data_IF_521757834598
#
_entry.id   IF_521757834598
#
_cell.length_a   1.000
_cell.length_b   1.000
_cell.length_c   1.000
_cell.angle_alpha   90.00
_cell.angle_beta   90.00
_cell.angle_gamma   90.00
#
_symmetry.space_group_name_H-M   'P 1'
#
loop_
_entity.id
_entity.type
_entity.pdbx_description
1 polymer ?
#
# COMPACT_ATOMS: atom_id res chain seq x y z
N UNK A 1 11.73 40.59 -23.90
CA UNK A 1 10.76 41.25 -24.86
C UNK A 1 11.09 41.07 -26.41
N UNK A 2 9.98 41.07 -26.90
CA UNK A 2 9.92 40.97 -28.67
C UNK A 2 9.61 39.35 -28.59
N UNK A 3 9.07 38.61 -28.74
CA UNK A 3 7.27 38.59 -29.91
C UNK A 3 7.47 38.25 -31.26
N UNK A 4 6.89 37.24 -31.14
CA UNK A 4 5.58 36.56 -32.12
C UNK A 4 6.33 36.35 -33.88
N UNK A 5 6.57 35.11 -34.16
CA UNK A 5 6.60 35.08 -35.86
C UNK A 5 5.68 34.01 -35.97
N UNK A 6 5.01 33.56 -36.50
CA UNK A 6 3.84 32.65 -37.01
C UNK A 6 4.43 32.03 -38.32
N UNK A 7 4.13 30.88 -38.44
CA UNK A 7 4.26 29.91 -39.54
C UNK A 7 4.05 28.56 -38.79
N UNK A 8 2.51 27.94 -39.07
CA UNK A 8 1.93 27.74 -40.12
C UNK A 8 2.86 26.62 -40.67
N UNK A 9 2.00 25.46 -40.34
CA UNK A 9 2.96 24.15 -41.25
C UNK A 9 1.91 22.65 -40.51
N UNK A 10 0.70 22.79 -40.47
CA UNK A 10 -0.48 21.52 -40.24
C UNK A 10 0.70 20.41 -41.00
N UNK A 11 0.48 19.47 -40.44
CA UNK A 11 0.23 17.91 -41.06
C UNK A 11 0.40 17.13 -40.27
N UNK A 12 -1.40 16.87 -40.15
CA UNK A 12 -1.73 15.75 -39.47
C UNK A 12 -2.23 14.36 -39.64
N UNK A 13 -0.64 14.47 -39.57
CA UNK A 13 -1.51 12.11 -40.40
C UNK A 13 -2.06 11.33 -39.83
N UNK A 14 -3.42 10.98 -39.92
CA UNK A 14 -4.08 10.13 -39.62
C UNK A 14 -3.78 9.14 -40.46
N UNK A 15 -3.66 7.92 -40.15
CA UNK A 15 -3.22 6.56 -40.95
C UNK A 15 -2.72 5.28 -40.29
N UNK A 16 -2.95 4.71 -39.65
CA UNK A 16 -2.80 3.48 -39.66
C UNK A 16 -3.75 2.77 -38.80
N UNK A 17 -4.72 1.52 -38.71
CA UNK A 17 -4.96 0.92 -37.65
C UNK A 17 -4.58 -0.20 -37.75
N UNK A 18 -4.02 0.07 -36.60
CA UNK A 18 -2.79 -1.03 -36.27
C UNK A 18 -4.00 -2.12 -35.35
N UNK A 19 -4.54 -2.94 -35.87
CA UNK A 19 -5.21 -4.24 -35.67
C UNK A 19 -3.81 -5.17 -35.17
N UNK A 20 -3.38 -4.64 -34.13
CA UNK A 20 -2.47 -5.01 -32.95
C UNK A 20 -3.46 -5.99 -32.00
N UNK A 21 -3.33 -7.41 -31.84
CA UNK A 21 -4.39 -8.20 -31.05
C UNK A 21 -4.22 -7.84 -29.71
N UNK A 22 -5.23 -7.31 -29.21
CA UNK A 22 -5.76 -7.48 -27.81
C UNK A 22 -5.93 -8.87 -27.37
N UNK A 23 -4.72 -9.32 -27.49
CA UNK A 23 -4.43 -10.96 -27.02
C UNK A 23 -4.66 -10.63 -25.16
N UNK A 24 -5.60 -10.15 -24.71
CA UNK A 24 -5.73 -10.86 -23.28
C UNK A 24 -5.39 -12.12 -23.08
N UNK A 25 -4.70 -12.26 -23.08
CA UNK A 25 -3.82 -13.37 -22.17
C UNK A 25 -4.43 -13.44 -20.84
N UNK A 26 -5.39 -13.71 -20.56
CA UNK A 26 -6.25 -13.91 -19.48
C UNK A 26 -5.91 -15.14 -18.98
N UNK A 27 -4.60 -15.67 -18.88
CA UNK A 27 -3.78 -16.92 -18.05
C UNK A 27 -4.40 -16.45 -16.47
N UNK A 28 -4.91 -17.55 -16.33
CA UNK A 28 -6.03 -17.85 -15.15
C UNK A 28 -4.14 -18.64 -13.91
N UNK A 29 -3.64 -17.69 -13.71
CA UNK A 29 -2.21 -18.39 -12.98
C UNK A 29 -3.33 -19.56 -11.86
N UNK A 30 -3.92 -20.33 -11.57
CA UNK A 30 -4.01 -20.61 -9.99
C UNK A 30 -2.91 -20.99 -9.43
N UNK A 31 -2.11 -19.47 -9.17
CA UNK A 31 -0.95 -20.00 -8.27
C UNK A 31 -1.48 -20.32 -7.16
N UNK A 32 -1.14 -21.68 -6.80
CA UNK A 32 -1.57 -22.04 -4.88
C UNK A 32 -0.42 -21.15 -4.39
N UNK A 33 -1.45 -20.36 -3.81
CA UNK A 33 -1.24 -19.13 -2.90
C UNK A 33 -0.17 -19.93 -1.67
N UNK A 34 1.11 -20.04 -1.64
CA UNK A 34 1.77 -20.67 -0.49
C UNK A 34 1.68 -20.30 0.54
N UNK A 35 0.87 -20.34 1.93
CA UNK A 35 1.00 -20.03 2.98
C UNK A 35 2.36 -19.93 3.59
N UNK A 36 2.30 -18.15 4.04
CA UNK A 36 4.21 -18.04 4.67
C UNK A 36 3.55 -18.23 6.02
N UNK A 37 5.43 -18.71 5.92
CA UNK A 37 5.22 -19.21 7.42
C UNK A 37 5.65 -17.99 8.69
N UNK A 38 5.38 -18.17 9.82
CA UNK A 38 5.25 -16.78 10.74
C UNK A 38 6.29 -17.49 11.47
N UNK A 39 7.39 -16.29 12.15
CA UNK A 39 8.37 -16.69 13.46
C UNK A 39 8.08 -15.42 14.17
N UNK A 40 7.82 -15.74 15.50
CA UNK A 40 7.60 -14.53 16.56
C UNK A 40 9.41 -14.01 16.62
N UNK A 41 8.68 -12.71 16.39
CA UNK A 41 9.87 -11.11 16.70
C UNK A 41 10.18 -11.26 18.33
N UNK A 42 11.54 -11.75 18.89
CA UNK A 42 11.80 -11.63 20.19
C UNK A 42 12.27 -10.13 20.65
N UNK A 43 12.83 -9.13 19.76
CA UNK A 43 12.56 -8.16 19.92
C UNK A 43 11.40 -7.16 19.87
N UNK A 44 10.26 -7.63 19.78
CA UNK A 44 8.87 -7.08 19.69
C UNK A 44 8.26 -7.70 21.20
N UNK A 45 7.18 -6.60 21.70
CA UNK A 45 6.94 -5.33 21.67
C UNK A 45 8.27 -4.30 22.37
N UNK A 46 8.85 -3.38 21.51
CA UNK A 46 9.83 -2.46 22.37
C UNK A 46 9.21 -1.77 23.93
N UNK A 47 10.00 -1.21 24.81
CA UNK A 47 9.56 -0.81 25.70
C UNK A 47 8.53 0.38 25.74
N UNK A 48 7.60 0.72 26.43
CA UNK A 48 6.79 2.02 25.68
C UNK A 48 7.90 3.15 26.24
N UNK A 49 7.48 4.34 25.82
CA UNK A 49 7.80 5.54 26.32
C UNK A 49 7.42 5.64 27.76
N UNK A 50 7.60 6.23 28.66
CA UNK A 50 7.02 6.94 29.59
C UNK A 50 6.21 5.50 30.93
N UNK A 51 6.60 4.89 31.01
CA UNK A 51 6.71 3.38 31.68
C UNK A 51 5.00 3.53 31.98
N UNK A 52 4.41 3.62 30.73
CA UNK A 52 2.89 3.34 30.16
C UNK A 52 2.71 1.82 30.75
N UNK A 53 1.84 2.08 31.49
CA UNK A 53 0.76 0.56 31.68
C UNK A 53 -0.27 0.69 30.92
N UNK A 54 -0.85 -0.34 30.20
CA UNK A 54 -2.00 -0.98 29.57
C UNK A 54 -2.64 -1.80 30.14
N UNK A 55 -4.06 -1.59 30.17
CA UNK A 55 -4.63 -2.60 30.23
C UNK A 55 -5.28 -3.42 28.96
N UNK A 56 -6.25 -4.74 29.08
CA UNK A 56 -6.68 -5.56 28.80
C UNK A 56 -7.05 -5.07 26.82
N UNK A 57 -6.18 -6.01 25.79
CA UNK A 57 -6.09 -5.16 24.63
C UNK A 57 -7.30 -5.97 23.52
N UNK A 58 -7.91 -5.10 23.16
CA UNK A 58 -9.17 -5.83 21.99
C UNK A 58 -8.96 -5.82 20.73
N UNK A 59 -7.71 -4.91 20.19
CA UNK A 59 -7.29 -4.86 18.79
C UNK A 59 -6.08 -4.13 18.74
N UNK A 60 -5.49 -4.58 17.25
CA UNK A 60 -4.46 -4.29 16.83
C UNK A 60 -4.74 -4.53 15.42
N UNK A 61 -4.04 -3.24 14.99
CA UNK A 61 -4.48 -2.57 13.57
C UNK A 61 -2.63 -1.94 13.14
N UNK A 62 -2.21 -1.93 11.48
CA UNK A 62 -1.03 -1.93 11.27
C UNK A 62 -1.77 -0.88 10.58
N UNK A 63 -1.15 0.46 10.15
CA UNK A 63 -1.25 1.25 8.43
C UNK A 63 -0.05 1.17 7.39
N UNK A 64 -0.27 2.22 6.58
CA UNK A 64 0.09 1.49 5.45
C UNK A 64 1.98 2.37 5.67
N UNK A 65 2.00 3.19 6.95
CA UNK A 65 3.56 3.56 7.26
C UNK A 65 4.20 2.65 8.31
N UNK A 66 3.15 1.35 8.40
CA UNK A 66 4.15 0.43 9.34
C UNK A 66 4.21 0.61 10.56
N UNK A 67 2.98 1.70 11.20
CA UNK A 67 2.75 1.65 12.63
C UNK A 67 1.88 0.63 12.99
N UNK A 68 1.83 0.43 14.27
CA UNK A 68 1.01 -0.68 15.26
C UNK A 68 -0.21 -0.22 16.02
N UNK A 69 -0.94 0.43 15.54
CA UNK A 69 -2.22 1.00 16.84
C UNK A 69 -2.88 -0.11 17.38
N UNK A 70 -3.22 0.32 18.70
CA UNK A 70 -3.35 -1.16 19.71
C UNK A 70 -4.62 -0.34 20.68
N UNK A 71 -6.05 -1.06 20.65
CA UNK A 71 -7.13 -0.59 21.28
C UNK A 71 -6.69 -1.14 22.86
N UNK A 72 -7.30 -0.55 24.01
CA UNK A 72 -6.91 -1.11 25.01
C UNK A 72 -8.18 -0.40 26.17
N UNK A 73 -8.53 -1.10 26.95
CA UNK A 73 -9.47 -0.77 28.00
C UNK A 73 -8.84 -0.54 29.66
N UNK A 74 -8.65 1.07 29.70
CA UNK A 74 -7.71 1.54 30.53
C UNK A 74 -8.94 0.64 32.14
N UNK A 75 -10.22 0.69 32.41
CA UNK A 75 -11.07 -0.39 33.08
C UNK A 75 -10.56 -1.94 33.86
N UNK A 76 -9.51 -2.11 32.75
CA UNK A 76 -9.36 -3.62 33.42
C UNK A 76 -7.78 -3.39 34.57
N UNK A 77 -7.17 -2.51 34.72
CA UNK A 77 -6.20 -1.63 35.22
C UNK A 77 -6.66 -1.97 36.76
N UNK A 78 -5.93 -2.55 37.31
CA UNK A 78 -5.93 -2.57 38.54
C UNK A 78 -4.91 -2.02 39.81
N UNK A 79 -5.35 -0.59 40.24
CA UNK A 79 -4.41 -0.59 41.37
C UNK A 79 -3.19 -0.72 42.06
#
# INVERSE_FOLDING_TARGET
MIRANVLLGTLLVLGACNSGSDEAETAADTAIREVPDFLVDPSWPKQLPNDWIMGSITAVFVDAQDHVWVTHLPETLTP
#
